data_IF_747619671796
#
_entry.id   IF_747619671796
#
_cell.length_a   1.000
_cell.length_b   1.000
_cell.length_c   1.000
_cell.angle_alpha   90.00
_cell.angle_beta   90.00
_cell.angle_gamma   90.00
#
_symmetry.space_group_name_H-M   'P 1'
#
loop_
_entity.id
_entity.type
_entity.pdbx_description
1 polymer ?
#
# COMPACT_ATOMS: atom_id res chain seq x y z
N UNK A 1 -13.57 -54.06 -59.68
CA UNK A 1 -12.25 -54.08 -58.91
C UNK A 1 -12.25 -52.42 -58.40
N UNK A 2 -11.94 -52.55 -57.42
CA UNK A 2 -12.00 -51.29 -56.36
C UNK A 2 -11.12 -50.50 -56.79
N UNK A 3 -10.86 -49.51 -57.06
CA UNK A 3 -10.34 -48.29 -56.97
C UNK A 3 -10.45 -47.14 -56.47
N UNK A 4 -9.93 -46.56 -55.17
CA UNK A 4 -10.51 -45.25 -54.39
C UNK A 4 -9.63 -44.16 -54.98
N UNK A 5 -10.47 -43.13 -55.19
CA UNK A 5 -10.02 -41.72 -55.26
C UNK A 5 -9.55 -41.15 -54.07
N UNK A 6 -8.29 -41.05 -53.77
CA UNK A 6 -7.47 -40.21 -52.03
C UNK A 6 -8.15 -38.68 -52.25
N UNK A 7 -9.23 -38.16 -51.38
CA UNK A 7 -9.55 -37.12 -51.52
C UNK A 7 -7.63 -36.59 -50.19
N UNK A 8 -6.89 -35.75 -51.02
CA UNK A 8 -6.36 -35.07 -50.26
C UNK A 8 -7.12 -33.52 -49.62
N UNK A 9 -7.60 -34.02 -48.44
CA UNK A 9 -7.50 -32.66 -47.69
C UNK A 9 -6.40 -32.02 -47.33
N UNK A 10 -5.89 -30.90 -47.61
CA UNK A 10 -4.69 -29.78 -47.52
C UNK A 10 -5.65 -29.29 -46.54
N UNK A 11 -5.46 -29.46 -45.25
CA UNK A 11 -5.68 -28.57 -43.94
C UNK A 11 -4.71 -27.92 -43.99
N UNK A 12 -4.55 -26.90 -44.57
CA UNK A 12 -3.57 -25.47 -44.43
C UNK A 12 -4.62 -25.12 -42.67
N UNK A 13 -3.43 -25.79 -41.39
CA UNK A 13 -3.59 -24.90 -40.41
C UNK A 13 -2.96 -23.60 -40.46
N UNK A 14 -3.27 -22.46 -41.00
CA UNK A 14 -3.16 -21.47 -40.76
C UNK A 14 -3.77 -21.03 -39.10
N UNK A 15 -2.42 -21.34 -38.33
CA UNK A 15 -3.18 -20.52 -37.08
C UNK A 15 -3.24 -19.12 -37.27
N UNK A 16 -4.30 -18.70 -37.32
CA UNK A 16 -4.72 -17.37 -37.31
C UNK A 16 -4.19 -16.31 -35.75
N UNK A 17 -2.71 -15.95 -35.87
CA UNK A 17 -2.60 -15.29 -34.51
C UNK A 17 -3.36 -13.92 -35.14
N UNK A 18 -4.44 -13.65 -34.68
CA UNK A 18 -5.44 -12.83 -34.89
C UNK A 18 -4.78 -11.32 -34.17
N UNK A 19 -4.46 -10.26 -34.30
CA UNK A 19 -3.77 -9.25 -33.03
C UNK A 19 -5.02 -9.35 -32.23
N UNK A 20 -4.84 -9.23 -31.36
CA UNK A 20 -5.67 -9.45 -30.12
C UNK A 20 -6.51 -8.15 -30.35
N UNK A 21 -7.27 -7.95 -30.55
CA UNK A 21 -8.13 -6.51 -30.75
C UNK A 21 -8.94 -5.58 -29.48
N UNK A 22 -8.58 -4.71 -29.27
CA UNK A 22 -8.56 -3.89 -28.35
C UNK A 22 -9.76 -4.11 -27.28
N UNK A 23 -11.04 -4.83 -27.97
CA UNK A 23 -12.03 -5.23 -27.32
C UNK A 23 -11.80 -6.75 -26.02
N UNK A 24 -10.78 -6.91 -27.02
CA UNK A 24 -10.11 -8.15 -26.06
C UNK A 24 -9.24 -8.07 -24.76
N UNK A 25 -8.49 -7.07 -24.62
CA UNK A 25 -7.70 -5.88 -23.42
C UNK A 25 -8.62 -5.72 -22.95
N UNK A 26 -9.67 -4.92 -23.31
CA UNK A 26 -10.70 -4.38 -22.61
C UNK A 26 -11.40 -5.24 -21.63
N UNK A 27 -11.92 -5.96 -22.35
CA UNK A 27 -13.14 -7.06 -21.50
C UNK A 27 -12.00 -8.13 -20.80
N UNK A 28 -10.83 -8.20 -20.80
CA UNK A 28 -9.58 -8.65 -19.92
C UNK A 28 -9.47 -8.09 -18.50
N UNK A 29 -9.24 -6.43 -19.05
CA UNK A 29 -9.11 -5.65 -17.60
C UNK A 29 -10.59 -5.64 -17.07
N UNK A 30 -11.75 -5.23 -17.11
CA UNK A 30 -12.85 -5.31 -16.73
C UNK A 30 -12.95 -6.54 -15.93
N UNK A 31 -12.81 -7.80 -16.28
CA UNK A 31 -12.45 -9.48 -15.50
C UNK A 31 -11.72 -9.33 -14.02
N UNK A 32 -10.51 -9.06 -14.85
CA UNK A 32 -9.48 -8.75 -13.11
C UNK A 32 -10.11 -7.94 -12.40
N UNK A 33 -10.34 -6.57 -12.25
CA UNK A 33 -11.20 -5.56 -11.80
C UNK A 33 -12.28 -6.52 -11.23
N UNK A 34 -13.32 -6.43 -11.95
CA UNK A 34 -14.26 -6.80 -11.29
C UNK A 34 -13.55 -8.06 -9.94
N UNK A 35 -12.82 -9.23 -10.78
CA UNK A 35 -12.78 -9.85 -9.45
C UNK A 35 -12.08 -9.66 -8.39
N UNK A 36 -11.18 -8.42 -8.52
CA UNK A 36 -10.08 -8.13 -7.50
C UNK A 36 -11.30 -7.29 -6.72
N UNK A 37 -12.32 -6.50 -7.02
CA UNK A 37 -12.94 -5.66 -6.27
C UNK A 37 -13.90 -6.39 -5.53
N UNK A 38 -14.13 -7.80 -5.91
CA UNK A 38 -14.92 -9.02 -4.96
C UNK A 38 -14.26 -9.31 -4.01
N UNK A 39 -12.95 -9.47 -4.22
CA UNK A 39 -11.95 -10.08 -3.34
C UNK A 39 -11.87 -8.75 -2.09
N UNK A 40 -11.69 -7.09 -2.37
CA UNK A 40 -11.52 -6.33 -1.66
C UNK A 40 -13.00 -5.83 -0.74
N UNK A 41 -14.10 -6.23 -1.40
CA UNK A 41 -14.71 -6.22 -0.48
C UNK A 41 -15.47 -7.74 0.27
N UNK A 42 -14.81 -8.33 0.09
CA UNK A 42 -15.30 -9.60 0.94
C UNK A 42 -14.27 -9.09 2.53
N UNK A 43 -13.05 -8.81 1.94
CA UNK A 43 -12.07 -8.64 3.09
C UNK A 43 -12.44 -7.20 3.77
N UNK A 44 -13.03 -6.13 3.18
CA UNK A 44 -13.21 -5.22 3.95
C UNK A 44 -14.27 -5.84 4.74
N UNK A 45 -15.91 -6.35 4.20
CA UNK A 45 -16.89 -6.93 5.29
C UNK A 45 -16.20 -7.74 6.54
N UNK A 46 -15.15 -7.93 6.40
CA UNK A 46 -14.47 -8.69 7.82
C UNK A 46 -13.97 -7.97 8.46
N UNK A 47 -13.91 -6.80 8.54
CA UNK A 47 -13.27 -5.48 9.31
C UNK A 47 -14.81 -4.67 9.95
N UNK A 48 -13.80 -3.91 10.86
CA UNK A 48 -14.49 -2.65 11.24
C UNK A 48 -14.65 -1.64 10.44
N UNK A 49 -13.89 -1.60 9.78
CA UNK A 49 -14.21 -0.32 8.49
C UNK A 49 -15.61 -0.53 7.63
N UNK A 50 -16.17 -1.78 7.83
CA UNK A 50 -17.27 -1.83 6.67
C UNK A 50 -18.54 -0.69 7.44
N UNK A 51 -18.65 -0.86 8.61
CA UNK A 51 -19.29 -0.27 9.60
C UNK A 51 -19.86 1.15 9.21
N UNK A 52 -18.56 2.08 8.69
CA UNK A 52 -18.10 3.51 8.11
C UNK A 52 -18.46 3.41 6.73
N UNK A 53 -17.94 2.26 5.96
CA UNK A 53 -18.01 2.78 4.74
C UNK A 53 -19.56 3.04 4.26
N UNK A 54 -19.66 4.32 4.30
CA UNK A 54 -21.18 4.38 3.30
C UNK A 54 -21.28 4.53 1.86
N UNK A 55 -20.70 4.54 0.86
CA UNK A 55 -20.86 4.26 -0.33
C UNK A 55 -19.77 2.84 -0.75
N UNK A 56 -20.01 2.14 -1.55
CA UNK A 56 -18.90 1.55 -2.08
C UNK A 56 -18.11 1.57 -2.97
N UNK A 57 -16.68 0.51 -2.61
CA UNK A 57 -15.67 1.40 -3.34
C UNK A 57 -15.41 1.61 -4.75
N UNK A 58 -15.03 2.42 -5.05
CA UNK A 58 -14.74 3.07 -6.31
C UNK A 58 -13.15 3.04 -6.83
N UNK A 59 -12.80 2.37 -8.28
CA UNK A 59 -11.53 2.71 -8.95
C UNK A 59 -11.42 3.29 -9.51
N UNK A 60 -10.40 4.26 -8.67
CA UNK A 60 -9.83 5.03 -9.54
C UNK A 60 -9.25 5.41 -10.34
N UNK A 61 -7.72 4.73 -10.07
CA UNK A 61 -7.05 4.38 -11.15
C UNK A 61 -6.74 2.94 -11.06
N UNK A 62 -5.80 2.76 -12.02
CA UNK A 62 -5.18 1.04 -12.37
C UNK A 62 -4.05 1.48 -13.20
N UNK A 63 -2.91 0.88 -12.54
CA UNK A 63 -1.34 0.87 -13.03
C UNK A 63 -1.31 -0.67 -13.31
N UNK A 64 -0.52 -1.03 -13.90
CA UNK A 64 -0.27 -2.23 -14.42
C UNK A 64 1.38 -2.24 -15.08
N UNK A 65 1.85 -3.19 -15.18
CA UNK A 65 3.71 -4.20 -15.20
C UNK A 65 3.48 -5.26 -15.54
N UNK A 66 4.13 -5.41 -16.58
CA UNK A 66 4.26 -6.71 -17.02
C UNK A 66 5.35 -7.35 -16.27
N UNK A 67 5.95 -8.35 -15.99
CA UNK A 67 6.98 -9.01 -15.07
C UNK A 67 6.92 -10.45 -15.02
N UNK A 68 7.89 -10.65 -16.27
CA UNK A 68 8.26 -12.04 -17.13
C UNK A 68 6.57 -12.50 -17.33
N UNK A 69 6.16 -13.54 -17.26
CA UNK A 69 5.06 -13.85 -17.39
C UNK A 69 3.75 -13.63 -16.70
N UNK A 70 3.97 -12.87 -15.76
CA UNK A 70 2.96 -12.48 -14.77
C UNK A 70 3.04 -10.77 -15.18
N UNK A 71 1.03 -10.29 -15.21
CA UNK A 71 0.80 -8.77 -14.85
C UNK A 71 0.30 -8.10 -14.01
N UNK A 72 1.05 -7.26 -13.01
CA UNK A 72 1.11 -7.18 -11.94
C UNK A 72 -0.29 -6.00 -11.86
N UNK A 73 -1.00 -5.66 -11.18
CA UNK A 73 -1.93 -4.64 -11.08
C UNK A 73 -1.97 -3.96 -9.41
N UNK A 74 -2.21 -2.26 -9.54
CA UNK A 74 -1.86 -1.71 -9.10
C UNK A 74 -2.95 -1.14 -8.63
N UNK A 75 -4.03 -1.14 -7.89
CA UNK A 75 -5.77 -0.94 -7.94
C UNK A 75 -5.56 0.53 -6.45
N UNK A 76 -5.88 2.08 -7.39
CA UNK A 76 -6.22 3.12 -6.81
C UNK A 76 -7.33 3.34 -6.46
N UNK A 77 -8.57 2.78 -5.03
CA UNK A 77 -9.54 2.87 -4.67
C UNK A 77 -10.35 4.37 -3.80
N UNK A 78 -11.35 4.78 -4.10
CA UNK A 78 -12.21 6.05 -3.46
C UNK A 78 -13.28 5.45 -2.89
N UNK A 79 -13.70 5.74 -1.84
CA UNK A 79 -14.76 5.42 -0.81
C UNK A 79 -15.27 6.68 0.12
N UNK A 80 -16.59 6.40 0.53
CA UNK A 80 -17.15 7.57 1.69
C UNK A 80 -17.36 6.94 2.49
N UNK A 81 -16.80 7.45 3.55
CA UNK A 81 -16.88 7.39 5.10
C UNK A 81 -18.46 8.25 6.00
N UNK A 82 -19.52 7.28 6.40
CA UNK A 82 -20.33 7.89 7.00
C UNK A 82 -20.22 8.72 8.25
N UNK A 83 -21.49 9.45 8.44
CA UNK A 83 -21.34 10.77 9.51
C UNK A 83 -20.58 9.94 10.90
N UNK A 84 -21.33 8.35 11.22
CA UNK A 84 -20.76 7.56 12.40
C UNK A 84 -19.18 7.59 12.82
N UNK A 85 -18.67 7.49 11.47
CA UNK A 85 -16.71 7.61 11.88
C UNK A 85 -16.34 9.45 11.98
N UNK A 86 -17.07 10.05 11.64
CA UNK A 86 -16.60 11.44 11.51
C UNK A 86 -16.29 12.01 12.98
N UNK A 87 -17.78 10.92 13.21
CA UNK A 87 -17.93 11.69 14.82
C UNK A 87 -16.99 10.61 16.54
N UNK A 88 -16.17 9.76 15.35
CA UNK A 88 -15.11 8.97 16.60
C UNK A 88 -13.97 10.22 16.76
N UNK A 89 -13.49 9.68 18.02
CA UNK A 89 -11.89 10.53 18.00
C UNK A 89 -10.63 10.31 16.96
N UNK A 90 -9.97 11.07 16.82
CA UNK A 90 -9.01 10.85 16.10
C UNK A 90 -8.01 9.03 16.34
N UNK A 91 -8.39 8.72 17.23
CA UNK A 91 -7.24 7.52 17.60
C UNK A 91 -8.39 6.35 17.03
N UNK A 92 -9.40 6.51 17.21
CA UNK A 92 -10.73 5.41 16.85
C UNK A 92 -10.42 5.61 15.50
N UNK A 93 -10.82 6.23 14.69
CA UNK A 93 -10.40 6.80 13.11
C UNK A 93 -9.32 6.73 12.09
N UNK A 94 -7.79 6.67 13.40
CA UNK A 94 -6.81 6.01 12.78
C UNK A 94 -6.91 4.28 13.30
N UNK A 95 -7.06 3.93 14.15
CA UNK A 95 -7.30 2.30 14.37
C UNK A 95 -8.20 1.61 13.60
N UNK A 96 -9.52 2.35 12.95
CA UNK A 96 -10.17 1.63 11.86
C UNK A 96 -9.36 1.74 10.60
N UNK A 97 -8.52 3.23 10.32
CA UNK A 97 -7.83 2.98 8.98
C UNK A 97 -6.54 2.05 8.91
N UNK A 98 -6.57 1.68 10.31
CA UNK A 98 -4.90 1.10 10.28
C UNK A 98 -5.45 -0.37 10.06
N UNK A 99 -6.36 -0.53 10.29
CA UNK A 99 -7.17 -1.66 9.55
C UNK A 99 -6.78 -2.78 7.87
N UNK A 100 -5.95 -1.11 7.31
CA UNK A 100 -5.95 -1.28 6.05
C UNK A 100 -4.45 -2.17 6.01
N UNK A 101 -3.54 -1.73 6.95
CA UNK A 101 -2.30 -2.47 7.31
C UNK A 101 -1.83 -3.92 7.64
N UNK A 102 -3.42 -4.38 8.22
CA UNK A 102 -3.31 -5.77 8.62
C UNK A 102 -3.89 -6.63 7.47
N UNK A 103 -4.77 -5.84 6.62
CA UNK A 103 -5.18 -7.40 5.74
C UNK A 103 -4.15 -6.91 4.19
N UNK A 104 -3.61 -7.65 3.49
CA UNK A 104 -3.13 -8.13 2.32
C UNK A 104 -3.59 -6.92 0.86
N UNK A 105 -4.63 -6.99 1.24
CA UNK A 105 -5.57 -6.70 -0.12
C UNK A 105 -4.87 -6.92 -1.36
N UNK A 106 -4.87 -8.51 -1.32
CA UNK A 106 -3.89 -9.24 -2.47
C UNK A 106 -4.84 -10.15 -3.19
N UNK A 107 -4.93 -10.64 -4.56
CA UNK A 107 -5.06 -11.48 -5.21
C UNK A 107 -4.25 -12.20 -6.63
N UNK A 108 -4.55 -13.24 -6.84
CA UNK A 108 -3.74 -13.87 -7.93
C UNK A 108 -4.40 -14.63 -8.43
N UNK A 109 -4.50 -14.56 -9.85
CA UNK A 109 -5.07 -15.48 -10.77
C UNK A 109 -5.01 -16.10 -11.58
N UNK A 110 -4.88 -17.57 -12.12
CA UNK A 110 -4.51 -17.95 -13.34
C UNK A 110 -5.38 -17.74 -14.07
N UNK A 111 -5.11 -17.82 -15.47
CA UNK A 111 -5.71 -17.97 -16.89
C UNK A 111 -4.41 -18.46 -17.51
N UNK A 112 -5.54 -19.63 -18.64
CA UNK A 112 -4.54 -20.97 -19.36
C UNK A 112 -2.93 -20.18 -20.23
N UNK A 113 -2.69 -19.08 -20.13
CA UNK A 113 -1.74 -18.06 -20.77
C UNK A 113 -1.15 -17.18 -19.83
N UNK A 114 -1.73 -16.09 -18.95
CA UNK A 114 -1.30 -15.21 -18.06
C UNK A 114 -1.27 -15.60 -16.89
N UNK A 115 -0.56 -15.17 -15.98
CA UNK A 115 -0.24 -15.04 -14.72
C UNK A 115 -1.29 -13.19 -14.03
N UNK A 116 -1.99 -13.21 -13.28
CA UNK A 116 -2.34 -12.23 -12.42
C UNK A 116 -1.76 -12.17 -11.16
N UNK A 117 -1.28 -11.05 -10.66
CA UNK A 117 -0.69 -10.40 -9.75
C UNK A 117 -1.87 -9.27 -9.29
N UNK A 118 -2.55 -8.77 -8.66
CA UNK A 118 -3.64 -7.28 -7.98
C UNK A 118 -3.31 -7.54 -6.25
N UNK A 119 -3.07 -6.14 -6.55
CA UNK A 119 -2.56 -5.66 -4.91
C UNK A 119 -3.97 -4.37 -4.91
N UNK A 120 -4.02 -4.16 -3.72
CA UNK A 120 -4.17 -2.30 -3.74
C UNK A 120 -3.43 -1.45 -3.16
N UNK A 121 -3.21 -0.68 -4.00
CA UNK A 121 -1.88 0.85 -3.67
C UNK A 121 -1.92 1.44 -3.23
N UNK A 122 -3.14 2.09 -2.85
CA UNK A 122 -3.98 2.96 -1.88
C UNK A 122 -5.39 2.79 -2.39
N UNK A 123 -5.65 3.36 -0.61
CA UNK A 123 -7.38 4.00 -0.52
C UNK A 123 -7.24 5.39 -0.67
N UNK A 124 -8.35 6.32 -0.55
CA UNK A 124 -8.96 7.84 -0.49
C UNK A 124 -10.33 8.08 0.09
N UNK A 125 -10.26 7.75 1.44
CA UNK A 125 -11.99 7.66 1.89
C UNK A 125 -12.12 9.28 2.17
N UNK A 126 -13.24 9.61 2.19
CA UNK A 126 -13.50 11.21 2.29
C UNK A 126 -15.23 10.94 3.15
N UNK A 127 -14.93 11.88 4.46
CA UNK A 127 -16.13 12.64 4.64
C UNK A 127 -16.81 14.16 4.44
N UNK A 128 -17.47 14.48 5.29
CA UNK A 128 -17.34 16.12 4.52
C UNK A 128 -17.22 16.85 4.57
N UNK A 129 -15.85 16.54 5.67
CA UNK A 129 -14.90 17.43 6.23
C UNK A 129 -13.49 17.39 6.37
N UNK A 130 -13.11 15.44 5.94
CA UNK A 130 -11.99 15.65 5.43
C UNK A 130 -11.92 14.28 4.81
N UNK A 131 -10.56 14.27 4.23
CA UNK A 131 -10.28 13.21 3.45
C UNK A 131 -8.75 12.57 3.97
N UNK A 132 -8.71 11.03 4.01
CA UNK A 132 -7.99 10.42 4.58
C UNK A 132 -7.19 9.53 3.38
N UNK A 133 -6.40 9.64 3.37
CA UNK A 133 -5.47 8.98 2.09
C UNK A 133 -5.07 7.65 2.99
N UNK A 134 -4.92 6.55 2.48
CA UNK A 134 -4.07 5.40 3.07
C UNK A 134 -3.15 5.14 2.37
N UNK A 135 -2.04 4.29 2.18
CA UNK A 135 -0.58 4.29 1.07
C UNK A 135 0.02 3.18 1.64
N UNK A 136 0.26 2.19 0.51
CA UNK A 136 1.21 1.17 0.81
C UNK A 136 2.55 1.01 0.23
N UNK A 137 2.40 1.51 -0.55
CA UNK A 137 3.29 1.23 -1.97
C UNK A 137 5.12 1.18 -1.24
N UNK A 138 5.49 2.03 0.01
CA UNK A 138 6.71 2.11 0.20
C UNK A 138 6.64 1.52 1.63
N UNK A 139 5.74 2.34 2.35
CA UNK A 139 5.39 2.03 3.99
C UNK A 139 4.03 1.85 4.03
N UNK A 140 3.22 1.76 4.63
CA UNK A 140 2.27 2.11 5.48
C UNK A 140 1.99 3.73 6.03
N UNK A 141 1.35 4.63 5.17
CA UNK A 141 1.43 6.02 5.56
C UNK A 141 -0.75 6.26 5.68
N UNK A 142 -1.05 6.67 6.78
CA UNK A 142 -2.36 7.73 6.61
C UNK A 142 -1.91 9.08 6.54
N UNK A 143 -2.79 9.44 5.84
CA UNK A 143 -2.97 11.04 5.80
C UNK A 143 -4.44 11.37 6.13
N UNK A 144 -4.70 12.32 6.51
CA UNK A 144 -5.82 13.00 6.73
C UNK A 144 -5.83 15.30 6.31
N UNK A 145 -6.18 15.04 5.06
CA UNK A 145 -6.55 16.44 4.17
C UNK A 145 -4.57 16.66 3.95
N UNK A 146 -4.08 15.43 3.36
CA UNK A 146 -3.03 16.09 2.73
C UNK A 146 -1.49 16.26 3.60
N UNK A 147 -2.14 15.62 5.34
CA UNK A 147 -1.24 16.19 6.54
C UNK A 147 -0.98 14.33 7.16
N UNK A 148 0.07 14.05 7.37
CA UNK A 148 0.48 13.29 8.47
C UNK A 148 -0.96 12.52 9.43
N UNK A 149 -1.30 11.38 9.63
CA UNK A 149 -2.49 11.77 10.44
C UNK A 149 -2.03 10.45 11.57
N UNK A 150 -1.87 10.81 12.46
CA UNK A 150 -1.73 9.92 13.62
C UNK A 150 -2.28 10.28 15.49
N UNK A 151 -2.50 9.52 16.05
CA UNK A 151 -3.46 9.91 17.11
C UNK A 151 -2.34 9.67 18.66
N UNK A 152 -1.31 9.40 18.32
CA UNK A 152 -0.57 9.24 19.40
C UNK A 152 -0.40 10.98 20.26
N UNK A 153 -0.32 10.55 21.26
CA UNK A 153 -1.38 11.93 22.10
C UNK A 153 0.34 12.94 21.95
N UNK A 154 0.39 13.56 20.96
CA UNK A 154 0.92 14.73 20.71
C UNK A 154 0.99 15.91 22.19
N UNK A 155 1.31 14.88 23.34
CA UNK A 155 1.13 15.71 24.66
C UNK A 155 2.58 15.94 25.30
N UNK A 156 3.46 15.76 24.27
CA UNK A 156 4.96 16.59 24.00
C UNK A 156 5.63 17.21 22.70
N UNK A 157 4.17 17.03 21.59
CA UNK A 157 4.79 17.42 20.38
C UNK A 157 4.46 18.63 19.84
N UNK A 158 3.67 19.14 20.98
CA UNK A 158 3.19 20.90 20.50
C UNK A 158 3.67 21.69 21.58
N UNK A 159 4.44 20.64 22.85
CA UNK A 159 4.63 21.53 24.09
C UNK A 159 6.59 21.39 24.13
N UNK A 160 6.93 21.12 23.22
CA UNK A 160 8.73 21.49 23.14
C UNK A 160 9.36 21.78 21.29
N UNK A 161 8.20 22.33 20.80
CA UNK A 161 8.28 23.05 19.76
C UNK A 161 9.51 24.68 19.96
N UNK A 162 10.58 24.27 20.22
CA UNK A 162 11.54 25.68 20.34
C UNK A 162 12.86 25.08 21.17
N UNK A 163 13.28 23.89 21.25
CA UNK A 163 14.82 23.67 21.85
C UNK A 163 15.63 22.19 21.70
N UNK A 164 14.58 21.46 20.45
CA UNK A 164 15.55 20.52 19.82
C UNK A 164 15.24 20.66 18.08
N UNK A 165 16.04 20.58 17.52
CA UNK A 165 16.19 20.42 15.98
C UNK A 165 16.04 19.18 15.41
N UNK A 166 15.44 18.54 14.91
CA UNK A 166 15.25 17.54 14.31
C UNK A 166 16.49 17.08 13.35
N UNK A 167 17.49 18.01 13.11
CA UNK A 167 18.62 17.57 13.05
C UNK A 167 19.73 17.58 13.88
N UNK A 168 19.33 17.48 15.56
CA UNK A 168 20.36 17.08 16.21
C UNK A 168 19.63 15.94 16.61
N UNK A 169 18.67 15.14 16.61
CA UNK A 169 17.86 14.43 17.14
C UNK A 169 18.62 13.05 15.50
N UNK A 170 18.66 13.46 14.48
CA UNK A 170 19.22 12.56 13.57
C UNK A 170 20.33 12.28 13.59
N UNK A 171 21.34 13.74 13.86
CA UNK A 171 22.59 13.48 14.20
C UNK A 171 23.54 12.50 14.77
N UNK A 172 22.41 12.41 16.06
CA UNK A 172 22.85 12.27 17.59
C UNK A 172 22.46 10.17 17.04
N UNK A 173 21.17 10.14 16.75
CA UNK A 173 20.96 8.71 16.24
C UNK A 173 22.19 8.34 14.74
N UNK A 174 22.54 8.92 14.17
CA UNK A 174 23.45 8.35 12.99
C UNK A 174 24.85 7.98 13.66
N UNK A 175 24.88 8.98 14.47
CA UNK A 175 26.36 8.77 15.62
C UNK A 175 26.45 7.63 16.19
N UNK A 176 25.52 7.15 17.14
CA UNK A 176 24.93 6.00 17.51
C UNK A 176 24.73 4.66 16.45
N UNK A 177 24.51 4.47 15.45
CA UNK A 177 24.75 3.78 14.18
C UNK A 177 26.20 3.11 14.14
N UNK A 178 26.69 4.68 13.61
CA UNK A 178 28.04 4.78 13.44
C UNK A 178 29.03 4.25 14.34
N UNK A 179 28.95 4.25 15.72
CA UNK A 179 29.92 3.45 16.97
C UNK A 179 29.21 1.74 17.12
N UNK A 180 27.77 2.03 16.93
CA UNK A 180 27.79 0.49 17.01
C UNK A 180 27.57 -0.63 15.93
N UNK A 181 27.79 0.03 14.69
CA UNK A 181 27.59 -0.89 13.47
C UNK A 181 28.95 -0.70 12.92
N UNK A 182 29.84 0.23 13.07
CA UNK A 182 31.26 0.20 12.93
C UNK A 182 30.86 0.60 11.45
N UNK A 183 30.10 2.05 11.44
CA UNK A 183 29.86 2.59 10.10
C UNK A 183 28.93 1.97 9.37
N UNK A 184 28.13 0.63 9.68
CA UNK A 184 28.11 -0.02 8.86
C UNK A 184 28.03 -1.69 8.48
N UNK A 185 29.14 -1.50 9.13
CA UNK A 185 29.89 -3.05 8.47
C UNK A 185 29.12 -3.88 9.06
N UNK A 186 28.76 -3.86 10.21
CA UNK A 186 27.81 -4.64 10.99
C UNK A 186 26.53 -4.59 11.72
N UNK A 187 26.02 -4.06 10.66
CA UNK A 187 24.63 -3.33 10.80
C UNK A 187 23.60 -4.26 10.81
N UNK A 188 23.10 -4.87 11.74
CA UNK A 188 21.31 -5.55 12.00
C UNK A 188 20.60 -4.30 11.98
N UNK A 189 19.36 -4.86 11.22
CA UNK A 189 17.97 -3.64 11.59
C UNK A 189 16.89 -4.41 12.67
N UNK A 190 17.16 -5.75 12.96
CA UNK A 190 16.36 -6.16 14.77
C UNK A 190 17.15 -5.78 15.51
N UNK A 191 18.35 -5.60 15.68
CA UNK A 191 18.85 -4.60 17.03
C UNK A 191 19.58 -3.57 16.99
N UNK A 192 19.92 -3.26 16.11
CA UNK A 192 20.65 -1.69 15.74
C UNK A 192 19.31 -0.66 15.89
N UNK A 193 18.46 -0.70 15.29
CA UNK A 193 17.05 0.06 15.35
C UNK A 193 16.75 0.36 16.16
N UNK A 194 16.29 -0.34 16.81
CA UNK A 194 15.61 -0.54 18.33
C UNK A 194 16.51 -0.06 19.20
N UNK A 195 17.95 -0.63 19.44
CA UNK A 195 18.65 0.05 20.35
C UNK A 195 18.88 1.45 20.22
N UNK A 196 19.02 2.08 18.71
CA UNK A 196 19.19 3.39 18.57
C UNK A 196 18.08 4.14 18.92
N UNK A 197 17.14 3.89 18.15
CA UNK A 197 15.80 4.19 18.57
C UNK A 197 15.90 4.65 20.08
N UNK A 198 15.55 3.48 20.62
CA UNK A 198 15.49 3.29 22.48
C UNK A 198 16.66 4.52 22.54
N UNK A 199 17.96 4.59 22.80
CA UNK A 199 18.35 5.60 23.39
C UNK A 199 18.62 6.95 22.85
N UNK A 200 17.97 7.27 21.67
CA UNK A 200 17.75 8.64 21.34
C UNK A 200 16.25 9.14 22.28
N UNK A 201 15.65 8.00 22.14
CA UNK A 201 14.17 8.51 22.88
C UNK A 201 14.53 8.99 24.57
N UNK A 202 15.46 7.71 25.08
CA UNK A 202 15.87 8.37 26.14
C UNK A 202 16.65 9.98 26.52
N UNK A 203 17.67 10.27 25.49
CA UNK A 203 18.22 11.78 25.24
C UNK A 203 17.75 12.44 25.18
N UNK A 204 16.37 12.53 24.50
CA UNK A 204 15.60 13.28 24.05
C UNK A 204 14.13 13.36 24.73
N UNK A 205 13.65 12.48 25.82
CA UNK A 205 12.33 12.58 26.44
C UNK A 205 11.78 12.31 25.04
N UNK A 206 11.65 11.37 24.25
CA UNK A 206 10.94 11.32 22.85
C UNK A 206 10.58 9.70 23.15
N UNK A 207 9.50 9.03 22.41
CA UNK A 207 9.62 7.63 22.31
C UNK A 207 10.73 7.29 21.30
N UNK A 208 10.86 5.38 21.24
CA UNK A 208 11.46 5.30 20.50
C UNK A 208 10.86 5.74 18.79
N UNK A 209 9.44 5.39 18.72
CA UNK A 209 8.89 5.52 17.67
C UNK A 209 9.01 6.54 17.14
N UNK A 210 8.69 7.35 17.55
CA UNK A 210 8.98 9.32 17.68
C UNK A 210 10.47 9.06 16.83
N UNK A 211 11.65 8.49 17.68
CA UNK A 211 13.02 8.65 17.49
C UNK A 211 13.53 7.85 16.14
N UNK A 212 12.98 6.88 15.60
CA UNK A 212 12.91 6.21 14.38
C UNK A 212 12.17 7.26 13.10
N UNK A 213 10.87 7.55 13.32
CA UNK A 213 10.06 7.93 12.05
C UNK A 213 11.06 9.66 12.09
N UNK A 214 11.48 10.59 13.34
CA UNK A 214 12.73 11.47 13.06
C UNK A 214 13.50 11.15 11.81
N UNK A 215 14.18 9.82 12.45
CA UNK A 215 15.67 9.56 11.51
C UNK A 215 14.77 9.51 10.28
N UNK A 216 13.90 8.73 9.67
CA UNK A 216 13.79 8.33 8.48
C UNK A 216 13.35 9.07 7.79
N UNK A 217 12.01 10.25 8.61
CA UNK A 217 11.83 11.47 7.15
C UNK A 217 12.98 12.54 7.35
N UNK A 218 13.94 12.78 8.32
CA UNK A 218 14.99 13.55 7.83
C UNK A 218 15.76 13.28 6.63
N UNK A 219 16.51 11.57 7.10
CA UNK A 219 16.78 11.10 5.72
C UNK A 219 16.44 11.23 4.36
N UNK A 220 14.79 11.56 4.18
CA UNK A 220 14.31 11.57 2.75
C UNK A 220 14.23 13.11 3.14
N UNK A 221 14.05 14.06 3.37
CA UNK A 221 14.03 15.10 3.58
C UNK A 221 15.48 16.08 2.77
N UNK A 222 16.42 15.23 2.85
CA UNK A 222 17.50 15.37 2.55
C UNK A 222 18.20 14.65 1.14
N UNK A 223 17.41 13.91 0.44
CA UNK A 223 17.70 13.04 -1.23
C UNK A 223 16.87 14.23 -1.84
#
# INVERSE_FOLDING_TARGET
>A
MRWSIIIIFVCTMLSACSPANGEDIRRENEKVKTNFMNEVTNQLNQGELSNYVSTGLEVDDVESILRGDTTHYGFKLTGKLNKEFESLTEREQYEILKEFDSKSFTKTFDDEQIDYSCEMDSITLSTPSDTFKVSRATSFIIQKNNLYFSPTPTVTAYKILDQVDDSEIYSYMKDQYDKLTNFGENYDPKYHDLLVAEKAAVKFSITAEEAAEIYINYQIRQK
#
